data_IF_644757405456
#
_entry.id   IF_644757405456
#
_cell.length_a   1.000
_cell.length_b   1.000
_cell.length_c   1.000
_cell.angle_alpha   90.00
_cell.angle_beta   90.00
_cell.angle_gamma   90.00
#
_symmetry.space_group_name_H-M   'P 1'
#
loop_
_entity.id
_entity.type
_entity.pdbx_description
1 polymer ?
#
# COMPACT_ATOMS: atom_id res chain seq x y z
N UNK A 1 -2.23 -8.97 2.75
CA UNK A 1 -1.26 -8.09 3.18
C UNK A 1 -0.35 -8.92 3.93
N UNK A 2 1.14 -8.80 3.67
CA UNK A 2 2.01 -9.37 4.10
C UNK A 2 2.64 -8.22 4.73
N UNK A 3 3.73 -8.16 6.09
CA UNK A 3 4.06 -7.83 7.31
C UNK A 3 5.79 -8.59 7.45
N UNK A 4 6.59 -7.03 7.35
CA UNK A 4 8.18 -8.18 7.14
C UNK A 4 8.52 -6.56 8.08
N UNK A 5 9.90 -7.29 8.89
CA UNK A 5 10.76 -5.97 9.41
C UNK A 5 11.94 -5.93 7.94
N UNK A 6 12.53 -4.69 8.21
CA UNK A 6 13.77 -3.80 7.20
C UNK A 6 14.77 -5.34 6.86
N UNK A 7 14.89 -5.47 8.55
CA UNK A 7 16.59 -6.67 7.90
C UNK A 7 16.01 -7.70 6.81
N UNK A 8 14.79 -8.16 6.95
CA UNK A 8 14.05 -9.52 6.42
C UNK A 8 14.26 -8.75 4.70
N UNK A 9 13.65 -7.55 4.32
CA UNK A 9 13.12 -7.59 3.09
C UNK A 9 14.29 -6.86 2.86
N UNK A 10 15.23 -6.39 3.60
CA UNK A 10 16.70 -6.36 2.89
C UNK A 10 17.44 -7.50 2.44
N UNK A 11 17.30 -8.57 2.82
CA UNK A 11 17.58 -9.62 2.31
C UNK A 11 17.28 -10.20 1.34
N UNK A 12 15.95 -9.93 0.55
CA UNK A 12 15.29 -10.33 -0.23
C UNK A 12 14.50 -9.61 -1.08
N UNK A 13 15.16 -8.17 -1.42
CA UNK A 13 13.96 -6.90 -1.62
C UNK A 13 13.24 -7.16 -3.13
N UNK A 14 14.18 -7.64 -3.89
CA UNK A 14 13.81 -8.09 -5.23
C UNK A 14 12.16 -9.03 -5.13
N UNK A 15 12.24 -10.12 -4.37
CA UNK A 15 11.49 -11.03 -4.46
C UNK A 15 9.86 -10.69 -3.65
N UNK A 16 10.07 -9.54 -2.76
CA UNK A 16 9.45 -8.92 -2.20
C UNK A 16 8.83 -8.04 -2.94
N UNK A 17 9.61 -7.37 -3.40
CA UNK A 17 8.71 -5.72 -4.79
C UNK A 17 8.21 -6.69 -5.87
N UNK A 18 8.53 -8.40 -6.34
CA UNK A 18 7.68 -8.75 -7.82
C UNK A 18 6.60 -9.58 -6.68
N UNK A 19 6.92 -9.87 -5.56
CA UNK A 19 5.17 -10.06 -5.13
C UNK A 19 4.01 -9.31 -4.96
N UNK A 20 4.42 -7.74 -4.69
CA UNK A 20 3.43 -6.66 -4.98
C UNK A 20 3.21 -6.11 -6.28
N UNK A 21 4.26 -6.54 -7.18
CA UNK A 21 4.38 -6.09 -8.73
C UNK A 21 3.55 -6.62 -9.13
N UNK A 22 3.64 -7.91 -9.26
CA UNK A 22 2.60 -9.10 -9.83
C UNK A 22 1.63 -9.64 -9.04
N UNK A 23 1.00 -9.30 -7.65
CA UNK A 23 0.01 -9.76 -7.28
C UNK A 23 -0.50 -8.79 -6.86
N UNK A 24 -2.24 -8.51 -6.38
CA UNK A 24 -2.81 -7.88 -5.50
C UNK A 24 -2.38 -7.94 -4.15
N UNK A 25 -0.86 -7.67 -3.68
CA UNK A 25 -1.12 -8.34 -2.35
C UNK A 25 -0.40 -6.67 -1.52
N UNK A 26 -0.74 -6.23 -0.65
CA UNK A 26 -0.17 -5.04 0.27
C UNK A 26 1.42 -5.61 0.80
N UNK A 27 1.92 -5.37 0.82
CA UNK A 27 3.34 -5.11 1.94
C UNK A 27 3.31 -4.25 2.65
N UNK A 28 3.90 -4.37 4.24
CA UNK A 28 4.07 -3.81 4.71
C UNK A 28 5.87 -3.91 5.57
N UNK A 29 6.42 -3.05 5.33
CA UNK A 29 7.71 -2.78 6.08
C UNK A 29 8.10 -2.24 7.52
N UNK A 30 7.97 -2.79 8.60
CA UNK A 30 8.42 -2.50 9.97
C UNK A 30 9.82 -2.06 9.86
N UNK A 31 9.79 -0.69 10.14
CA UNK A 31 11.33 -0.10 10.31
C UNK A 31 11.66 0.23 11.69
N UNK A 32 10.84 -0.27 12.68
CA UNK A 32 11.13 -0.81 14.12
C UNK A 32 11.07 1.16 14.15
N UNK A 33 10.65 1.41 15.94
CA UNK A 33 10.14 2.33 16.32
C UNK A 33 8.86 3.01 16.25
N UNK A 34 7.97 2.45 15.82
CA UNK A 34 6.70 2.92 15.04
C UNK A 34 6.35 3.38 14.16
N UNK A 35 7.43 3.38 13.27
CA UNK A 35 7.76 3.92 12.00
C UNK A 35 7.98 2.49 10.98
N UNK A 36 6.58 2.72 9.79
CA UNK A 36 6.53 1.75 8.99
C UNK A 36 6.24 2.11 7.56
N UNK A 37 6.28 1.46 6.44
CA UNK A 37 6.73 2.07 4.84
C UNK A 37 5.71 0.69 4.41
N UNK A 38 4.24 1.80 3.47
CA UNK A 38 3.41 0.48 3.04
C UNK A 38 3.97 0.39 1.29
N UNK A 39 4.18 -0.33 1.58
CA UNK A 39 4.50 -0.90 -0.55
C UNK A 39 3.11 -1.81 -1.35
N UNK A 40 2.38 -0.77 -2.24
CA UNK A 40 1.80 -0.87 -3.07
C UNK A 40 1.97 -1.20 -4.59
N UNK A 41 1.04 -1.90 -5.64
CA UNK A 41 1.25 -1.76 -7.18
C UNK A 41 0.66 -0.46 -7.17
N UNK A 42 1.26 0.20 -8.65
CA UNK A 42 0.87 1.84 -9.30
C UNK A 42 -0.82 1.74 -9.58
N UNK A 43 -1.27 -0.09 -9.76
CA UNK A 43 -2.51 0.10 -9.65
C UNK A 43 -3.18 -0.09 -9.05
N UNK A 44 -2.63 -0.67 -7.83
CA UNK A 44 -3.74 -0.22 -6.70
C UNK A 44 -3.67 0.60 -5.80
N UNK A 45 -2.44 1.56 -6.13
CA UNK A 45 -2.67 3.03 -5.61
C UNK A 45 -3.31 4.14 -6.18
N UNK A 46 -3.95 3.62 -7.81
CA UNK A 46 -4.45 4.51 -8.55
C UNK A 46 -6.09 4.05 -8.42
N UNK A 47 -5.99 2.54 -8.07
CA UNK A 47 -7.86 2.48 -8.16
C UNK A 47 -8.28 3.10 -5.92
N UNK A 48 -6.86 2.96 -5.29
CA UNK A 48 -7.47 3.49 -4.13
C UNK A 48 -8.02 5.01 -3.96
N UNK A 49 -7.09 5.64 -4.55
CA UNK A 49 -6.97 7.14 -5.23
C UNK A 49 -8.19 7.18 -6.03
N UNK A 50 -8.94 6.49 -6.26
CA UNK A 50 -9.96 7.04 -7.73
C UNK A 50 -11.20 6.83 -6.73
N UNK A 51 -11.30 5.40 -5.84
CA UNK A 51 -12.37 5.36 -4.86
C UNK A 51 -12.43 6.60 -3.99
N UNK A 52 -11.11 7.03 -3.31
CA UNK A 52 -10.95 8.12 -2.45
C UNK A 52 -12.09 9.54 -2.45
N UNK A 53 -11.23 9.66 -4.17
CA UNK A 53 -12.21 10.38 -4.94
C UNK A 53 -13.35 10.75 -5.07
N UNK A 54 -14.01 9.72 -5.38
CA UNK A 54 -15.26 9.47 -5.73
C UNK A 54 -16.19 9.00 -4.46
N UNK A 55 -15.97 8.83 -3.20
CA UNK A 55 -16.37 8.88 -1.69
C UNK A 55 -15.96 10.24 -1.14
N UNK A 56 -15.25 10.95 -1.70
CA UNK A 56 -15.08 12.76 -1.50
C UNK A 56 -16.76 12.95 -2.22
N UNK A 57 -16.60 13.25 -3.53
CA UNK A 57 -17.25 13.70 -3.98
C UNK A 57 -19.37 13.81 -3.82
N UNK A 58 -19.42 12.39 -3.23
CA UNK A 58 -20.42 11.80 -2.58
C UNK A 58 -20.51 12.72 -1.16
N UNK A 59 -19.87 12.57 -0.42
CA UNK A 59 -19.53 13.64 0.81
C UNK A 59 -19.91 14.73 0.44
N UNK A 60 -19.69 15.45 -0.31
CA UNK A 60 -19.99 17.00 -0.84
C UNK A 60 -21.03 16.88 -1.20
N UNK A 61 -21.97 16.39 -1.95
CA UNK A 61 -23.30 16.49 -2.41
C UNK A 61 -24.32 15.95 -1.33
N UNK A 62 -23.67 15.45 -0.29
CA UNK A 62 -24.41 14.95 0.86
C UNK A 62 -24.82 16.27 1.64
N UNK A 63 -24.01 17.30 1.62
CA UNK A 63 -24.11 18.48 2.41
C UNK A 63 -24.25 19.69 2.14
N UNK A 64 -24.93 19.51 1.02
CA UNK A 64 -25.97 20.59 -0.29
C UNK A 64 -27.21 19.81 -0.18
#
# INVERSE_FOLDING_TARGET
MQITAISDFEKDMNSYINKVANGSETLIIDIGKGSGVIVLSLDEYNQLKAAQHELSLIKKKKKT
#
